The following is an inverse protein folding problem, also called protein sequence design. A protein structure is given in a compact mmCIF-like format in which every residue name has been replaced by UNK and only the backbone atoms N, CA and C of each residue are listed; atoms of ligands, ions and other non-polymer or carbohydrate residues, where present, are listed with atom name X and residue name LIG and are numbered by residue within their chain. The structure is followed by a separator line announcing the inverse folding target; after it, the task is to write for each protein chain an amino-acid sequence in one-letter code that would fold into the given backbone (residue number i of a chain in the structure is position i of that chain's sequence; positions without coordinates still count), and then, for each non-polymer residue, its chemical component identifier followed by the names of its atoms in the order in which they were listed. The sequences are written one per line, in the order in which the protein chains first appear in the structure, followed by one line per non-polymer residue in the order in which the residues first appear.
data_IF_765367223697
#
_entry.id   IF_765367223697
#
_cell.length_a   1.000
_cell.length_b   1.000
_cell.length_c   1.000
_cell.angle_alpha   90.00
_cell.angle_beta   90.00
_cell.angle_gamma   90.00
#
_symmetry.space_group_name_H-M   'P 1'
#
loop_
_entity.id
_entity.type
_entity.pdbx_description
1 polymer ?
#
# COMPACT_ATOMS: atom_id res chain seq x y z
N UNK A 1 36.40 -5.98 -19.01
CA UNK A 1 35.70 -5.60 -17.53
C UNK A 1 34.78 -4.54 -18.07
N UNK A 2 35.59 -3.23 -18.81
CA UNK A 2 34.63 -2.42 -18.78
C UNK A 2 33.39 -1.98 -19.14
N UNK A 3 32.31 -3.50 -20.02
CA UNK A 3 30.93 -3.39 -20.19
C UNK A 3 30.28 -3.19 -19.28
N UNK A 4 30.86 -4.26 -18.47
CA UNK A 4 29.82 -4.47 -16.68
C UNK A 4 29.54 -3.33 -15.98
N UNK A 5 30.91 -2.33 -16.00
CA UNK A 5 30.21 -1.37 -14.71
C UNK A 5 29.08 -0.12 -15.63
N UNK A 6 29.43 -0.25 -17.22
CA UNK A 6 28.11 0.61 -17.55
C UNK A 6 26.67 -0.02 -17.57
N UNK A 7 26.91 -1.44 -17.64
CA UNK A 7 25.36 -2.01 -17.39
C UNK A 7 24.83 -1.86 -15.63
N UNK A 8 25.43 -1.90 -14.79
CA UNK A 8 25.38 -1.56 -13.74
C UNK A 8 24.91 -0.15 -13.48
N UNK A 9 25.86 1.06 -14.26
CA UNK A 9 25.63 2.32 -13.56
C UNK A 9 24.31 2.85 -14.58
N UNK A 10 23.31 2.02 -15.39
CA UNK A 10 22.38 2.26 -16.34
C UNK A 10 21.37 2.01 -15.47
N UNK A 11 21.39 0.46 -15.08
CA UNK A 11 20.47 0.02 -13.86
C UNK A 11 20.65 0.90 -12.66
N UNK A 12 21.56 1.77 -12.14
CA UNK A 12 21.23 2.98 -11.21
C UNK A 12 20.78 4.06 -11.54
N UNK A 13 20.59 4.10 -12.46
CA UNK A 13 20.47 5.40 -13.36
C UNK A 13 18.31 5.32 -13.29
N UNK A 14 18.15 4.05 -13.40
CA UNK A 14 16.93 3.61 -13.58
C UNK A 14 15.86 3.65 -12.31
N UNK A 15 16.86 2.95 -10.98
CA UNK A 15 16.32 3.15 -9.79
C UNK A 15 16.45 4.20 -9.50
N UNK A 16 16.86 5.41 -9.37
CA UNK A 16 16.96 6.96 -9.12
C UNK A 16 15.08 7.46 -9.31
N UNK A 17 14.18 6.85 -9.76
CA UNK A 17 12.86 7.87 -9.96
C UNK A 17 11.89 7.03 -9.26
N UNK A 18 11.93 6.69 -7.88
CA UNK A 18 10.81 6.49 -7.11
C UNK A 18 10.51 7.45 -6.07
N UNK A 19 9.69 8.66 -6.36
CA UNK A 19 8.95 9.92 -5.58
C UNK A 19 7.59 9.29 -5.34
N UNK A 20 7.58 7.91 -4.02
CA UNK A 20 6.47 7.56 -3.18
C UNK A 20 6.14 8.78 -2.58
N UNK A 21 4.74 9.47 -2.29
CA UNK A 21 4.45 10.12 -0.99
C UNK A 21 3.55 9.99 -0.16
N UNK A 22 3.58 7.97 -0.64
CA UNK A 22 3.02 7.35 0.48
C UNK A 22 3.47 6.55 1.14
N UNK A 23 3.47 7.00 2.86
CA UNK A 23 4.01 5.56 3.77
C UNK A 23 3.12 4.18 4.55
N UNK A 24 4.12 3.55 3.82
CA UNK A 24 3.35 2.42 4.47
C UNK A 24 3.67 1.66 5.83
N UNK A 25 2.88 1.68 6.55
CA UNK A 25 3.89 1.31 8.08
C UNK A 25 3.15 -0.06 8.62
N UNK A 26 4.11 -0.80 8.89
CA UNK A 26 3.50 -2.64 9.66
C UNK A 26 3.22 -2.55 10.88
N UNK A 27 1.72 -2.07 11.62
CA UNK A 27 1.35 -2.09 12.92
C UNK A 27 1.12 -3.73 13.44
N UNK A 28 2.13 -3.38 14.40
CA UNK A 28 1.93 -4.86 14.93
C UNK A 28 0.55 -4.99 15.97
N UNK A 29 0.29 -6.57 15.99
CA UNK A 29 -1.01 -7.02 17.21
C UNK A 29 -0.88 -5.96 18.63
N UNK A 30 -1.77 -5.63 19.02
CA UNK A 30 -1.84 -4.59 20.17
C UNK A 30 -1.19 -3.59 20.54
N UNK A 31 -0.09 -2.80 18.92
CA UNK A 31 0.29 -2.00 18.80
C UNK A 31 -0.64 -0.44 18.32
N UNK A 32 -0.07 0.51 19.43
CA UNK A 32 -0.98 1.86 18.73
C UNK A 32 0.42 2.81 18.36
N UNK A 33 0.71 3.37 16.83
CA UNK A 33 1.50 3.67 16.58
C UNK A 33 1.24 5.08 15.93
N UNK A 34 1.67 6.48 16.40
CA UNK A 34 1.54 8.19 16.25
C UNK A 34 2.36 8.20 15.28
N UNK A 35 2.12 9.17 14.76
CA UNK A 35 2.82 10.08 13.51
C UNK A 35 2.34 11.71 13.38
N UNK A 36 3.29 12.57 13.37
CA UNK A 36 3.24 13.99 13.64
C UNK A 36 3.32 15.06 12.12
N UNK A 37 2.90 16.00 12.48
CA UNK A 37 2.02 16.33 11.29
C UNK A 37 2.15 18.39 11.79
N UNK A 38 3.11 19.00 11.35
CA UNK A 38 3.09 20.83 11.88
C UNK A 38 2.44 21.91 11.22
N UNK A 39 0.95 22.15 11.26
CA UNK A 39 0.32 22.75 10.61
C UNK A 39 1.21 24.25 10.68
N UNK A 40 1.33 25.25 9.89
CA UNK A 40 2.37 26.16 9.58
C UNK A 40 1.66 27.22 9.91
N UNK A 41 0.71 27.59 9.19
CA UNK A 41 -0.20 28.37 8.84
C UNK A 41 -1.56 28.29 9.02
N UNK A 42 -2.58 29.41 9.92
CA UNK A 42 -3.88 29.21 10.21
C UNK A 42 -5.03 29.22 9.06
N UNK A 43 -5.76 28.24 8.89
CA UNK A 43 -6.57 28.08 8.08
C UNK A 43 -6.18 27.43 6.67
N UNK A 44 -4.84 26.83 6.85
CA UNK A 44 -4.31 25.79 5.86
C UNK A 44 -4.76 24.60 5.98
N UNK A 45 -5.03 23.23 4.81
CA UNK A 45 -6.05 22.71 4.51
C UNK A 45 -4.66 21.18 4.34
N UNK A 46 -5.43 20.38 5.71
CA UNK A 46 -4.29 19.16 6.09
C UNK A 46 -5.19 18.07 5.48
N UNK A 47 -4.84 17.53 4.36
CA UNK A 47 -5.33 16.06 3.78
C UNK A 47 -4.71 14.73 4.42
N UNK A 48 -5.43 14.34 4.76
CA UNK A 48 -5.41 12.81 5.56
C UNK A 48 -5.82 11.40 5.00
N UNK A 49 -5.22 10.64 4.37
CA UNK A 49 -5.55 9.78 3.29
C UNK A 49 -4.87 8.42 4.54
N UNK A 50 -5.85 7.30 4.24
CA UNK A 50 -5.21 5.82 5.05
C UNK A 50 -5.98 5.37 4.07
N UNK A 51 -5.34 3.86 3.94
CA UNK A 51 -5.81 2.65 3.45
C UNK A 51 -5.34 0.87 4.29
N UNK A 52 -5.78 0.89 4.83
CA UNK A 52 -5.55 -1.20 5.14
C UNK A 52 -4.97 -2.08 4.11
N UNK A 53 -4.18 -2.23 3.75
CA UNK A 53 -3.84 -2.96 2.37
C UNK A 53 -3.77 -4.67 2.97
N UNK A 54 -3.38 -4.84 4.34
CA UNK A 54 -3.34 -6.37 4.79
C UNK A 54 -3.43 -6.76 6.16
N UNK A 55 -3.83 -7.71 6.86
CA UNK A 55 -4.00 -7.83 8.12
C UNK A 55 -5.41 -8.45 8.40
N UNK A 56 -6.04 -9.44 9.40
CA UNK A 56 -7.33 -9.62 9.79
C UNK A 56 -8.79 -9.12 8.76
N UNK A 57 -9.26 -8.24 9.37
CA UNK A 57 -10.49 -7.62 8.49
C UNK A 57 -10.25 -7.06 7.80
N UNK A 58 -9.23 -6.39 7.47
CA UNK A 58 -8.47 -5.10 6.93
C UNK A 58 -9.21 -3.82 7.18
N UNK A 59 -9.89 -3.52 8.70
CA UNK A 59 -9.65 -2.50 9.42
C UNK A 59 -8.84 -1.73 10.01
N UNK A 60 -9.04 -0.98 10.72
CA UNK A 60 -8.14 -0.42 11.88
C UNK A 60 -8.81 0.88 12.76
N UNK A 61 -8.58 1.01 13.71
CA UNK A 61 -9.11 2.09 14.38
C UNK A 61 -7.77 3.33 14.25
N UNK A 62 -8.52 4.60 14.00
CA UNK A 62 -7.91 6.11 13.58
C UNK A 62 -8.35 6.97 14.66
N UNK A 63 -7.37 7.80 15.50
CA UNK A 63 -7.25 8.70 16.07
C UNK A 63 -6.61 10.51 15.65
N UNK A 64 -6.70 11.58 15.24
CA UNK A 64 -6.57 12.36 14.91
C UNK A 64 -6.69 13.79 16.16
N UNK A 65 -5.22 14.67 16.70
CA UNK A 65 -6.07 14.76 17.88
C UNK A 65 -4.55 16.28 17.28
N UNK A 66 -5.59 17.44 17.31
CA UNK A 66 -4.85 18.87 17.55
C UNK A 66 -3.84 18.88 18.21
N UNK A 67 -2.94 20.33 18.28
CA UNK A 67 -1.94 20.69 19.02
C UNK A 67 -2.64 20.95 20.81
N UNK A 68 -3.62 21.63 20.67
CA UNK A 68 -4.70 21.85 22.09
C UNK A 68 -5.08 20.32 22.75
N UNK A 69 -5.00 19.23 22.40
CA UNK A 69 -5.16 18.04 22.89
C UNK A 69 -6.48 17.38 22.48
N UNK A 70 -7.29 18.36 21.82
CA UNK A 70 -8.74 18.12 21.17
C UNK A 70 -8.81 17.00 19.94
N UNK A 71 -9.55 15.79 19.82
CA UNK A 71 -9.76 14.90 18.66
C UNK A 71 -10.42 15.96 17.91
N UNK A 72 -10.43 15.62 16.44
CA UNK A 72 -10.70 16.16 15.61
C UNK A 72 -11.34 15.23 14.50
N UNK A 73 -10.67 14.07 14.39
CA UNK A 73 -11.28 12.55 13.67
C UNK A 73 -10.75 12.25 14.33
N UNK A 74 -12.23 10.76 14.54
CA UNK A 74 -11.54 9.68 15.03
C UNK A 74 -12.64 8.37 13.94
N UNK A 75 -12.15 7.24 14.29
CA UNK A 75 -12.81 6.09 13.56
C UNK A 75 -12.84 4.67 14.51
N UNK A 76 -13.56 4.25 14.24
CA UNK A 76 -13.15 2.75 14.46
C UNK A 76 -13.46 1.77 13.39
N UNK A 77 -12.67 0.77 13.41
CA UNK A 77 -12.99 -0.29 12.36
C UNK A 77 -12.79 0.06 11.36
N UNK A 78 -12.32 1.37 10.51
CA UNK A 78 -12.28 1.26 9.38
C UNK A 78 -11.46 0.91 8.68
N UNK A 79 -11.48 0.58 6.94
CA UNK A 79 -10.90 -0.13 6.16
C UNK A 79 -10.18 1.33 5.27
N UNK A 80 -10.82 2.10 5.28
CA UNK A 80 -10.08 3.33 4.16
C UNK A 80 -11.01 4.61 4.70
N UNK A 81 -9.90 5.64 4.79
CA UNK A 81 -10.37 7.14 4.85
C UNK A 81 -9.87 8.24 3.90
N UNK A 82 -9.91 9.41 3.21
CA UNK A 82 -9.50 10.12 3.00
C UNK A 82 -10.39 11.69 3.40
N UNK A 83 -9.80 12.29 4.24
CA UNK A 83 -10.27 13.47 4.96
C UNK A 83 -9.40 14.67 4.65
N UNK A 84 -9.87 15.88 4.45
CA UNK A 84 -9.37 17.19 4.37
C UNK A 84 -10.13 18.27 5.72
N UNK A 85 -9.22 18.62 6.52
CA UNK A 85 -9.85 19.41 7.34
C UNK A 85 -8.91 20.79 7.41
N UNK A 86 -9.33 21.66 7.53
CA UNK A 86 -8.61 23.40 8.29
C UNK A 86 -7.70 22.84 9.50
N UNK A 87 -6.50 23.72 8.93
CA UNK A 87 -5.80 23.77 10.26
C UNK A 87 -6.05 24.96 11.32
N UNK A 88 -7.15 24.83 12.50
CA UNK A 88 -7.45 26.09 13.15
C UNK A 88 -6.71 26.67 13.98
N UNK A 89 -5.52 26.15 15.05
CA UNK A 89 -4.54 26.36 15.73
C UNK A 89 -3.51 25.74 15.24
N UNK A 90 -1.82 26.49 14.95
CA UNK A 90 -0.92 26.29 14.57
C UNK A 90 -0.04 25.66 15.88
N UNK A 91 0.17 24.42 15.16
CA UNK A 91 1.02 23.49 16.08
C UNK A 91 1.33 21.92 15.28
N UNK A 92 1.40 21.43 16.17
CA UNK A 92 1.24 19.48 16.05
C UNK A 92 0.30 18.94 15.86
N UNK A 93 0.26 18.37 15.10
CA UNK A 93 -1.09 17.22 14.71
C UNK A 93 -0.49 15.85 14.91
N UNK A 94 -1.35 15.05 15.82
CA UNK A 94 -0.78 13.80 15.96
C UNK A 94 -1.75 12.95 15.15
N UNK A 95 -1.11 12.09 14.33
CA UNK A 95 -2.22 10.99 13.89
C UNK A 95 -1.55 9.64 14.37
N UNK A 96 -2.73 8.91 14.65
CA UNK A 96 -2.59 7.14 15.46
C UNK A 96 -3.52 6.70 14.94
N UNK A 97 -2.78 5.11 14.72
CA UNK A 97 -3.47 4.02 14.16
C UNK A 97 -3.26 2.87 15.69
N UNK A 98 -4.61 2.34 15.72
CA UNK A 98 -4.63 1.33 16.73
C UNK A 98 -5.09 0.36 16.28
N UNK A 99 -4.53 -1.06 16.84
CA UNK A 99 -4.37 -2.40 16.89
C UNK A 99 -4.46 -3.14 17.84
N UNK A 100 -5.45 -2.48 18.82
CA UNK A 100 -6.02 -3.01 19.90
C UNK A 100 -6.64 -4.24 19.56
N UNK A 101 -7.75 -4.66 18.63
CA UNK A 101 -8.56 -5.43 18.50
C UNK A 101 -8.50 -6.56 18.23
N UNK A 102 -7.50 -6.44 17.13
CA UNK A 102 -7.07 -8.07 16.29
C UNK A 102 -5.37 -8.31 17.74
N UNK A 103 -5.75 -8.99 18.22
CA UNK A 103 -4.41 -10.35 19.29
C UNK A 103 -3.67 -10.85 18.66
N UNK A 104 -3.84 -11.06 17.11
CA UNK A 104 -2.87 -12.04 16.75
C UNK A 104 -2.49 -11.85 14.88
N UNK A 105 -3.02 -10.99 14.43
CA UNK A 105 -2.56 -10.85 13.13
C UNK A 105 -1.81 -9.44 13.32
N UNK A 106 -0.83 -8.91 12.45
CA UNK A 106 -0.09 -7.65 12.16
C UNK A 106 -0.98 -7.30 11.10
N UNK A 107 -1.30 -5.79 11.25
CA UNK A 107 -1.81 -4.73 10.03
C UNK A 107 -0.92 -4.45 8.92
N UNK A 108 -0.98 -3.92 7.70
CA UNK A 108 -0.49 -3.37 6.49
C UNK A 108 -0.72 -2.19 6.16
N UNK A 109 -0.90 -0.88 6.92
CA UNK A 109 -1.56 0.69 6.28
C UNK A 109 -0.73 1.00 5.79
N UNK A 110 -1.17 1.96 4.76
CA UNK A 110 -0.82 2.72 4.00
C UNK A 110 -1.51 4.24 4.30
N UNK A 111 -0.44 4.81 4.54
CA UNK A 111 -1.26 6.53 5.03
C UNK A 111 -0.42 7.76 4.05
N UNK A 112 -1.39 8.60 3.88
CA UNK A 112 -0.52 10.19 3.48
C UNK A 112 -1.06 11.25 4.21
N UNK A 113 -0.23 11.80 4.92
CA UNK A 113 -0.53 13.56 5.36
C UNK A 113 0.02 14.21 4.42
N UNK A 114 -0.74 14.70 3.76
CA UNK A 114 -0.55 16.05 2.73
C UNK A 114 -1.07 17.73 3.11
N UNK A 115 -0.11 17.81 3.42
CA UNK A 115 -0.14 19.60 3.95
C UNK A 115 -0.52 20.30 2.57
N UNK A 116 -1.88 21.23 2.20
CA UNK A 116 -1.86 21.29 1.37
C UNK A 116 -1.69 22.62 1.34
N UNK A 117 -0.73 23.44 1.01
CA UNK A 117 0.15 24.70 0.79
C UNK A 117 -0.56 25.19 -1.05
N UNK A 118 -2.21 25.03 -0.87
CA UNK A 118 -2.32 25.93 -2.00
C UNK A 118 -1.36 27.33 -1.87
N UNK A 119 -0.36 27.73 -1.93
CA UNK A 119 0.84 28.87 -2.54
C UNK A 119 0.03 28.83 -3.84
N UNK A 120 -1.09 29.38 -3.91
CA UNK A 120 -1.39 30.16 -5.31
C UNK A 120 -0.37 30.56 -5.52
N UNK A 121 0.24 30.45 -6.53
CA UNK A 121 1.78 30.77 -7.45
C UNK A 121 0.84 32.17 -8.19
N UNK A 122 0.89 33.03 -7.27
CA UNK A 122 0.68 34.76 -7.72
C UNK A 122 1.33 34.67 -9.00
N UNK A 123 1.17 34.01 -10.42
CA UNK A 123 1.71 34.55 -11.40
C UNK A 123 1.94 36.29 -11.74
N UNK A 124 3.56 36.49 -11.52
CA UNK A 124 3.78 38.05 -11.34
C UNK A 124 3.27 38.84 -12.58
N UNK A 125 2.05 39.25 -12.52
CA UNK A 125 1.59 39.86 -13.13
C UNK A 125 2.23 41.57 -14.16
N UNK A 126 2.55 40.87 -15.63
CA UNK A 126 3.47 41.91 -16.21
C UNK A 126 2.34 42.97 -16.42
N UNK A 127 2.92 44.36 -16.00
CA UNK A 127 2.10 45.30 -16.57
C UNK A 127 2.19 45.24 -17.71
N UNK A 128 1.27 45.33 -18.37
CA UNK A 128 0.73 45.53 -19.70
C UNK A 128 0.03 45.08 -20.90
N UNK A 129 -0.34 43.53 -20.33
CA UNK A 129 -1.64 43.00 -20.75
C UNK A 129 -2.85 42.98 -20.56
N UNK A 130 -3.68 42.92 -20.69
CA UNK A 130 -5.19 43.09 -20.45
C UNK A 130 -5.90 42.05 -19.50
N UNK A 131 -6.28 42.62 -18.26
CA UNK A 131 -6.16 41.51 -16.94
C UNK A 131 -7.34 40.22 -17.50
N UNK A 132 -7.84 40.61 -18.31
CA UNK A 132 -9.10 39.87 -18.68
C UNK A 132 -8.26 38.17 -19.91
N UNK A 133 -7.28 38.76 -20.40
CA UNK A 133 -6.65 37.47 -21.05
C UNK A 133 -5.55 36.51 -20.22
N UNK A 134 -5.15 37.50 -18.94
CA UNK A 134 -3.99 36.14 -18.09
C UNK A 134 -5.65 35.69 -17.51
N UNK A 135 -6.40 36.01 -16.95
CA UNK A 135 -7.77 35.50 -16.26
C UNK A 135 -7.94 34.18 -17.09
N UNK A 136 -8.24 34.00 -18.22
CA UNK A 136 -8.56 32.80 -19.12
C UNK A 136 -7.41 31.56 -18.78
N UNK A 137 -6.34 32.07 -18.94
CA UNK A 137 -5.55 31.03 -18.25
C UNK A 137 -4.84 30.80 -17.50
N UNK A 138 -4.82 31.51 -16.46
CA UNK A 138 -5.10 31.22 -14.92
C UNK A 138 -6.17 30.12 -15.07
N UNK A 139 -7.34 30.54 -15.07
CA UNK A 139 -8.60 29.25 -15.06
C UNK A 139 -8.41 28.00 -15.99
N UNK A 140 -7.79 27.79 -16.66
CA UNK A 140 -7.30 26.75 -17.90
C UNK A 140 -5.96 25.31 -17.30
N UNK A 141 -5.32 26.71 -16.37
CA UNK A 141 -4.21 25.75 -15.97
C UNK A 141 -4.31 25.59 -14.50
N UNK A 142 -5.67 26.18 -13.94
CA UNK A 142 -6.13 25.65 -12.42
C UNK A 142 -6.81 24.30 -12.85
N UNK A 143 -8.12 24.15 -14.00
CA UNK A 143 -8.75 23.26 -14.37
C UNK A 143 -7.58 21.90 -14.96
N UNK A 144 -6.57 22.36 -15.83
CA UNK A 144 -5.68 20.93 -15.87
C UNK A 144 -4.90 20.62 -14.56
N UNK A 145 -4.90 21.12 -13.73
CA UNK A 145 -4.36 20.73 -12.67
C UNK A 145 -5.23 20.22 -11.47
N UNK A 146 -6.44 20.30 -11.39
CA UNK A 146 -7.55 19.76 -10.51
C UNK A 146 -7.44 18.31 -11.41
N UNK A 147 -7.61 18.13 -12.75
CA UNK A 147 -7.83 16.95 -13.60
C UNK A 147 -6.76 15.78 -13.44
N UNK A 148 -5.38 16.97 -12.95
CA UNK A 148 -4.15 16.28 -12.84
C UNK A 148 -4.89 14.94 -11.12
N UNK A 149 -4.57 16.28 -10.58
CA UNK A 149 -4.95 15.54 -8.98
C UNK A 149 -6.03 14.35 -9.27
N UNK A 150 -7.45 14.54 -10.07
CA UNK A 150 -7.90 13.24 -10.00
C UNK A 150 -7.34 12.10 -10.59
N UNK A 151 -6.85 12.00 -11.46
CA UNK A 151 -6.46 11.17 -12.17
C UNK A 151 -4.93 10.54 -11.16
N UNK A 152 -4.14 11.25 -10.76
CA UNK A 152 -3.08 10.66 -9.64
C UNK A 152 -4.08 9.84 -8.28
N UNK A 153 -5.31 10.55 -7.74
CA UNK A 153 -6.18 9.80 -6.87
C UNK A 153 -7.00 8.55 -7.50
N UNK A 154 -7.47 8.80 -8.61
CA UNK A 154 -7.78 7.12 -9.39
C UNK A 154 -6.51 6.43 -9.73
N UNK A 155 -5.53 6.49 -10.45
CA UNK A 155 -4.27 5.72 -10.10
C UNK A 155 -4.27 5.38 -8.80
N UNK A 156 -4.13 5.76 -7.37
CA UNK A 156 -3.77 5.38 -6.49
C UNK A 156 -4.82 4.01 -6.07
N UNK A 157 -6.25 4.58 -6.53
CA UNK A 157 -7.07 3.32 -6.39
C UNK A 157 -6.66 2.16 -6.74
N UNK A 158 -6.73 2.35 -8.37
CA UNK A 158 -6.77 1.04 -8.73
C UNK A 158 -5.29 0.11 -8.79
N UNK A 159 -4.19 1.01 -7.90
CA UNK A 159 -2.83 0.37 -7.57
C UNK A 159 -3.34 -0.57 -6.57
N UNK A 160 -4.16 0.45 -5.32
CA UNK A 160 -4.89 -0.46 -4.14
C UNK A 160 -5.65 -1.74 -4.59
N UNK A 161 -6.38 -1.24 -5.46
CA UNK A 161 -7.41 -2.85 -5.23
C UNK A 161 -6.91 -4.07 -6.40
N UNK A 162 -5.73 -3.55 -7.55
CA UNK A 162 -5.02 -4.50 -7.77
C UNK A 162 -4.08 -5.15 -7.31
N UNK A 163 -3.36 -4.57 -5.94
CA UNK A 163 -2.95 -4.81 -4.65
C UNK A 163 -3.85 -5.91 -3.99
N UNK A 164 -4.95 -5.96 -3.65
CA UNK A 164 -5.25 -6.52 -3.01
C UNK A 164 -6.43 -8.07 -3.67
N UNK A 165 -6.13 -7.93 -5.40
CA UNK A 165 -6.24 -8.59 -6.24
C UNK A 165 -5.47 -9.79 -6.18
N UNK A 166 -4.42 -9.38 -6.46
CA UNK A 166 -3.15 -9.72 -6.45
C UNK A 166 -2.61 -11.05 -5.59
N UNK A 167 -2.83 -10.12 -3.95
CA UNK A 167 -2.79 -10.97 -3.14
C UNK A 167 -4.02 -12.22 -2.81
N UNK A 168 -4.89 -12.50 -3.04
CA UNK A 168 -5.75 -13.36 -3.64
C UNK A 168 -4.91 -14.51 -4.74
N UNK A 169 -4.89 -13.59 -5.66
CA UNK A 169 -4.41 -14.77 -6.82
C UNK A 169 -2.93 -15.78 -6.37
N UNK A 170 -1.97 -14.77 -5.64
CA UNK A 170 -0.75 -15.41 -4.88
C UNK A 170 -0.98 -16.61 -4.28
N UNK A 171 -2.06 -16.19 -2.84
CA UNK A 171 -3.11 -16.90 -1.89
C UNK A 171 -2.93 -18.57 -2.71
N UNK A 172 -3.83 -17.89 -3.83
CA UNK A 172 -4.46 -19.46 -4.63
C UNK A 172 -3.65 -20.56 -5.01
N UNK A 173 -2.29 -19.50 -5.69
CA UNK A 173 -1.42 -20.45 -6.88
C UNK A 173 -0.57 -20.79 -5.48
N UNK A 174 -0.64 -21.30 -4.91
CA UNK A 174 0.59 -21.43 -3.58
C UNK A 174 -0.43 -22.49 -3.11
N UNK A 175 -1.69 -22.26 -2.94
CA UNK A 175 -2.23 -23.74 -2.65
C UNK A 175 -2.37 -24.90 -3.72
N UNK A 176 -2.69 -24.00 -5.15
CA UNK A 176 -2.58 -24.95 -5.74
C UNK A 176 -1.11 -25.77 -6.19
N UNK A 177 -0.40 -24.94 -6.26
CA UNK A 177 0.69 -25.54 -6.56
C UNK A 177 1.46 -26.56 -4.90
N UNK A 178 0.74 -26.21 -3.84
CA UNK A 178 1.14 -27.54 -3.24
C UNK A 178 0.20 -28.56 -3.06
N UNK A 179 -0.94 -28.75 -3.66
CA UNK A 179 -1.63 -29.59 -3.93
C UNK A 179 -1.10 -30.36 -4.94
N UNK A 180 -0.54 -29.81 -6.20
CA UNK A 180 -0.15 -30.36 -6.90
C UNK A 180 1.25 -31.32 -6.82
N UNK A 181 1.73 -30.61 -5.97
CA UNK A 181 3.10 -31.43 -5.76
C UNK A 181 2.56 -32.83 -4.59
N UNK A 182 1.58 -32.49 -3.51
CA UNK A 182 1.55 -34.04 -2.49
C UNK A 182 0.62 -34.50 -3.30
N UNK A 183 0.01 -34.36 -4.67
CA UNK A 183 -0.81 -35.27 -5.59
C UNK A 183 0.91 -36.01 -6.39
N UNK A 184 1.75 -35.43 -7.04
CA UNK A 184 2.55 -36.13 -7.98
C UNK A 184 3.47 -36.93 -6.82
N UNK A 185 3.33 -36.49 -5.89
CA UNK A 185 4.64 -37.80 -4.50
C UNK A 185 3.29 -38.75 -4.53
N UNK A 186 2.47 -38.46 -4.21
CA UNK A 186 1.39 -39.70 -4.47
C UNK A 186 1.59 -40.74 -5.32
N UNK A 187 1.37 -40.16 -6.70
CA UNK A 187 1.49 -41.06 -8.17
C UNK A 187 2.70 -41.74 -8.01
N UNK A 188 4.19 -41.50 -8.07
CA UNK A 188 5.27 -42.20 -7.70
C UNK A 188 5.11 -42.83 -6.27
N UNK A 189 4.98 -42.69 -5.39
CA UNK A 189 4.73 -43.61 -4.30
C UNK A 189 3.89 -44.97 -4.71
N UNK A 190 3.07 -44.84 -5.60
CA UNK A 190 1.90 -45.57 -6.09
C UNK A 190 2.93 -46.44 -6.72
N UNK A 191 3.22 -45.96 -7.45
CA UNK A 191 4.30 -47.21 -8.56
C UNK A 191 4.97 -47.55 -7.82
N UNK A 192 5.80 -46.89 -7.13
CA UNK A 192 7.33 -47.81 -6.04
C UNK A 192 6.44 -48.66 -5.46
N UNK A 193 5.08 -48.41 -4.96
CA UNK A 193 4.27 -49.92 -3.93
C UNK A 193 4.54 -50.60 -4.73
N UNK A 194 3.35 -50.64 -6.13
CA UNK A 194 3.34 -51.38 -7.25
C UNK A 194 4.42 -52.74 -8.00
N UNK A 195 5.37 -51.92 -7.89
CA UNK A 195 6.73 -52.69 -8.21
C UNK A 195 7.21 -53.40 -6.89
N UNK A 196 7.40 -52.50 -5.88
CA UNK A 196 7.82 -53.40 -4.39
C UNK A 196 6.99 -54.92 -4.55
N UNK A 197 5.93 -54.52 -4.54
CA UNK A 197 4.60 -56.05 -4.11
C UNK A 197 4.49 -57.07 -5.21
N UNK A 198 4.86 -56.75 -6.23
CA UNK A 198 5.37 -57.22 -7.28
C UNK A 198 6.70 -58.43 -7.34
N UNK A 199 7.89 -57.73 -6.89
CA UNK A 199 9.51 -58.37 -6.27
C UNK A 199 8.62 -59.43 -5.41
N UNK A 200 7.97 -58.75 -3.83
CA UNK A 200 7.65 -59.65 -2.92
C UNK A 200 6.86 -61.14 -3.57
N UNK A 201 6.15 -60.34 -4.31
CA UNK A 201 5.10 -62.16 -4.19
C UNK A 201 6.00 -63.16 -4.99
N UNK A 202 7.27 -62.38 -5.94
CA UNK A 202 7.86 -63.26 -7.24
C UNK A 202 9.19 -64.02 -6.43
N UNK A 203 9.42 -62.90 -5.12
CA UNK A 203 10.74 -63.86 -4.26
C UNK A 203 10.17 -65.01 -3.07
N UNK A 204 8.97 -64.32 -2.67
CA UNK A 204 8.17 -65.68 -1.80
C UNK A 204 8.36 -66.91 -2.37
N UNK A 205 7.59 -67.40 -4.15
CA UNK A 205 7.62 -68.16 -5.19
C UNK A 205 8.57 -69.37 -4.96
N UNK A 206 9.64 -68.42 -4.85
CA UNK A 206 10.72 -69.50 -5.46
C UNK A 206 11.19 -70.42 -4.23
N UNK A 207 10.98 -70.33 -2.89
CA UNK A 207 11.16 -70.61 -1.78
C UNK A 207 10.65 -72.08 -1.44
N UNK A 208 9.58 -72.96 -2.56
CA UNK A 208 8.80 -74.10 -2.21
C UNK A 208 9.42 -75.13 -3.57
N UNK A 209 10.74 -75.45 -3.90
CA UNK A 209 10.93 -76.25 -4.77
C UNK A 209 12.44 -77.13 -4.22
N UNK A 210 12.43 -78.02 -3.33
CA UNK A 210 13.12 -79.11 -2.84
C UNK A 210 12.74 -80.32 -2.64
#
# INVERSE_FOLDING_TARGET
MQPLLFTYGLFAWFAAQAAATALTYKLHASEKACFYATGKTKGEKMAFYHAVQSGGSFDVDYEVVGPTGKVILDGEAERQGDFVFTVNDIGEYRFCFSNTMSSYDDKVVDFEIAVENEARVGLPSKKGTSPEQTSVLEESAFKISGQLSSITRHQKYFRTRENRNFATVRSTEKRIINFSLIQCGLIVLMGALQVFIVRFFFQGARKGYV
#
